data_IF_982879713185
#
_entry.id   IF_982879713185
#
_cell.length_a   1.000
_cell.length_b   1.000
_cell.length_c   1.000
_cell.angle_alpha   90.00
_cell.angle_beta   90.00
_cell.angle_gamma   90.00
#
_symmetry.space_group_name_H-M   'P 1'
#
loop_
_entity.id
_entity.type
_entity.pdbx_description
1 polymer ?
#
# COMPACT_ATOMS: atom_id res chain seq x y z
N UNK A 1 -7.63 -1.94 7.25
CA UNK A 1 -6.79 -2.25 6.33
C UNK A 1 -5.61 -3.61 7.04
N UNK A 2 -5.02 -2.68 7.89
CA UNK A 2 -3.84 -3.34 8.58
C UNK A 2 -4.14 -4.46 9.66
N UNK A 3 -5.31 -3.99 10.47
CA UNK A 3 -5.45 -4.94 11.54
C UNK A 3 -6.78 -5.77 10.75
N UNK A 4 -7.50 -6.19 9.53
CA UNK A 4 -8.38 -6.98 8.95
C UNK A 4 -7.82 -8.14 9.29
N UNK A 5 -8.71 -9.02 9.52
CA UNK A 5 -8.54 -10.44 9.83
C UNK A 5 -8.66 -11.40 8.68
N UNK A 6 -8.76 -11.09 7.91
CA UNK A 6 -8.82 -12.16 6.43
C UNK A 6 -8.86 -11.26 5.36
N UNK A 7 -8.37 -11.68 3.92
CA UNK A 7 -8.00 -10.96 2.51
C UNK A 7 -9.35 -10.03 1.90
N UNK A 8 -10.38 -11.37 2.06
CA UNK A 8 -11.66 -10.60 1.64
C UNK A 8 -12.05 -8.85 2.00
N UNK A 9 -11.88 -8.72 3.57
CA UNK A 9 -11.97 -7.59 4.44
C UNK A 9 -10.49 -6.76 3.89
N UNK A 10 -9.93 -6.80 3.75
CA UNK A 10 -8.64 -6.33 3.55
C UNK A 10 -9.22 -5.50 1.93
N UNK A 11 -9.44 -6.32 0.78
CA UNK A 11 -9.68 -5.91 -0.34
C UNK A 11 -10.45 -5.00 -0.36
N UNK A 12 -11.56 -4.92 0.33
CA UNK A 12 -12.72 -4.08 0.60
C UNK A 12 -12.36 -2.37 0.93
N UNK A 13 -11.42 -2.80 1.90
CA UNK A 13 -9.98 -1.27 2.67
C UNK A 13 -9.61 -0.85 1.27
N UNK A 14 -8.63 -1.60 0.56
CA UNK A 14 -8.60 -1.37 -0.24
C UNK A 14 -8.81 -0.59 -1.54
N UNK A 15 -10.38 -1.44 -2.18
CA UNK A 15 -11.17 -0.98 -3.31
C UNK A 15 -11.48 0.79 -2.41
N UNK A 16 -11.45 1.37 -1.38
CA UNK A 16 -11.55 2.61 -0.79
C UNK A 16 -10.59 3.41 -1.28
N UNK A 17 -9.62 2.63 -0.61
CA UNK A 17 -7.87 3.91 -0.78
C UNK A 17 -7.88 3.99 -2.40
N UNK A 18 -7.78 3.09 -3.25
CA UNK A 18 -7.67 3.09 -4.50
C UNK A 18 -7.58 4.63 -5.32
N UNK A 19 -9.45 4.88 -5.57
CA UNK A 19 -9.64 6.26 -5.67
C UNK A 19 -8.88 7.45 -5.08
N UNK A 20 -8.71 7.29 -3.55
CA UNK A 20 -7.96 8.22 -2.88
C UNK A 20 -6.20 8.78 -3.53
N UNK A 21 -6.10 7.48 -3.54
CA UNK A 21 -4.31 7.31 -3.68
C UNK A 21 -4.02 7.46 -5.71
N UNK A 22 -5.27 6.93 -6.10
CA UNK A 22 -5.07 7.33 -7.67
C UNK A 22 -5.32 9.30 -8.18
N UNK A 23 -6.51 9.79 -6.80
CA UNK A 23 -6.35 11.51 -7.07
C UNK A 23 -5.13 11.81 -6.79
N UNK A 24 -4.75 11.31 -5.56
CA UNK A 24 -3.34 12.09 -5.37
C UNK A 24 -1.88 11.59 -6.15
N UNK A 25 -1.77 10.87 -6.49
CA UNK A 25 -0.97 10.88 -7.43
C UNK A 25 -0.96 11.12 -9.26
N UNK A 26 -2.55 11.31 -9.50
CA UNK A 26 -2.64 11.97 -10.73
C UNK A 26 -2.10 13.99 -10.91
N UNK A 27 -2.75 14.14 -9.25
CA UNK A 27 -2.22 15.97 -8.91
C UNK A 27 -0.45 15.57 -9.16
N UNK A 28 0.40 14.78 -8.51
CA UNK A 28 1.88 14.78 -8.35
C UNK A 28 1.94 14.85 -10.23
N UNK A 29 1.24 13.94 -10.97
CA UNK A 29 1.82 13.58 -12.30
C UNK A 29 1.27 15.21 -13.10
N UNK A 30 0.53 15.94 -12.83
CA UNK A 30 -0.31 16.90 -13.35
C UNK A 30 1.16 18.02 -13.16
N UNK A 31 1.23 17.65 -11.87
CA UNK A 31 2.73 19.18 -11.07
C UNK A 31 3.74 18.93 -11.78
N UNK A 32 4.48 17.53 -11.92
CA UNK A 32 5.41 16.81 -12.72
C UNK A 32 5.97 17.50 -13.86
N UNK A 33 5.24 17.22 -14.70
CA UNK A 33 5.28 17.38 -16.16
C UNK A 33 6.38 17.19 -17.08
N UNK A 34 6.83 16.18 -17.83
CA UNK A 34 8.00 15.77 -18.55
C UNK A 34 9.05 15.20 -17.73
N UNK A 35 8.66 16.01 -16.33
CA UNK A 35 9.70 15.03 -15.42
C UNK A 35 9.45 13.44 -14.94
N UNK A 36 10.27 12.56 -14.68
CA UNK A 36 10.42 11.57 -14.19
C UNK A 36 9.82 11.98 -12.54
N UNK A 37 9.16 10.56 -12.39
CA UNK A 37 8.40 10.60 -11.05
C UNK A 37 8.61 9.32 -10.50
N UNK A 38 9.21 9.01 -9.66
CA UNK A 38 9.82 7.83 -9.04
C UNK A 38 8.89 7.93 -7.47
N UNK A 39 8.07 6.77 -7.35
CA UNK A 39 6.68 6.38 -6.55
C UNK A 39 7.61 5.33 -5.44
N UNK A 40 7.83 5.55 -4.65
CA UNK A 40 8.15 4.40 -3.47
C UNK A 40 6.69 3.44 -2.67
N UNK A 41 6.85 2.16 -3.21
CA UNK A 41 5.72 1.77 -2.79
C UNK A 41 5.80 1.65 -0.70
N UNK A 42 4.46 0.98 -0.44
CA UNK A 42 4.42 0.95 1.14
C UNK A 42 5.51 0.35 1.47
N UNK A 43 6.43 1.37 2.28
CA UNK A 43 7.73 1.01 2.99
C UNK A 43 7.44 0.64 4.65
N UNK A 44 7.66 1.98 5.56
CA UNK A 44 7.11 1.75 6.51
C UNK A 44 6.47 0.47 7.48
N UNK A 45 6.92 -0.18 8.65
CA UNK A 45 6.40 -1.08 9.47
C UNK A 45 4.67 -0.90 9.25
N UNK A 46 3.79 -1.98 9.46
CA UNK A 46 2.24 -1.84 9.53
C UNK A 46 2.51 -1.10 11.18
N UNK A 47 3.11 -1.48 11.92
CA UNK A 47 2.76 -0.71 13.29
C UNK A 47 2.30 0.58 13.67
N UNK A 48 3.50 1.59 12.55
CA UNK A 48 3.53 2.76 12.40
C UNK A 48 2.30 3.47 12.13
N UNK A 49 1.02 2.71 11.45
CA UNK A 49 -0.01 3.25 11.39
C UNK A 49 -0.82 3.13 12.69
N UNK A 50 -0.38 2.32 13.27
CA UNK A 50 -1.46 1.80 14.84
C UNK A 50 -1.26 2.82 15.89
N UNK A 51 -2.20 3.31 16.57
CA UNK A 51 -2.07 3.74 17.94
C UNK A 51 -1.12 3.30 18.90
N UNK A 52 -0.50 3.99 19.79
CA UNK A 52 0.58 3.81 20.49
C UNK A 52 -0.54 2.78 21.55
N UNK A 53 0.02 2.07 22.46
CA UNK A 53 -0.71 1.21 23.14
C UNK A 53 -0.81 1.70 24.47
N UNK A 54 0.20 2.80 25.23
CA UNK A 54 0.15 4.00 26.06
C UNK A 54 -1.22 4.75 25.76
N UNK A 55 -1.61 5.04 24.56
CA UNK A 55 -2.70 5.98 24.58
C UNK A 55 -3.62 4.99 24.05
N UNK A 56 -4.19 4.45 25.73
CA UNK A 56 -5.79 3.75 25.62
C UNK A 56 -6.95 4.10 25.21
N UNK A 57 -7.09 5.62 25.20
CA UNK A 57 -8.49 6.23 24.44
C UNK A 57 -8.25 5.79 22.74
N UNK A 58 -7.17 6.02 22.02
CA UNK A 58 -7.02 5.72 21.02
C UNK A 58 -7.59 3.98 20.41
N UNK A 59 -6.78 3.01 21.41
CA UNK A 59 -7.04 2.13 20.92
C UNK A 59 -8.52 1.57 21.76
N UNK A 60 -8.98 1.89 22.22
CA UNK A 60 -9.99 1.98 22.88
C UNK A 60 -11.18 2.34 21.18
N UNK A 61 -11.14 3.26 21.15
CA UNK A 61 -11.79 3.97 19.53
C UNK A 61 -11.48 2.79 18.54
N UNK A 62 -10.04 2.28 17.55
CA UNK A 62 -9.77 1.60 17.21
C UNK A 62 -10.85 0.00 17.34
N UNK A 63 -10.72 -0.28 18.36
CA UNK A 63 -11.08 -1.60 18.61
C UNK A 63 -12.70 -1.78 18.50
N UNK A 64 -13.11 -0.21 18.69
CA UNK A 64 -14.93 -0.12 18.81
C UNK A 64 -15.32 -0.07 16.98
N UNK A 65 -13.90 0.54 16.30
CA UNK A 65 -14.28 0.76 14.79
C UNK A 65 -14.30 -0.63 14.23
N UNK A 66 -13.79 -1.62 14.84
CA UNK A 66 -13.19 -3.03 14.58
C UNK A 66 -14.31 -3.93 14.68
N UNK A 67 -15.18 -3.33 15.51
CA UNK A 67 -16.22 -4.33 16.31
C UNK A 67 -15.62 -5.85 17.50
N UNK A 68 -14.46 -5.18 17.52
CA UNK A 68 -13.67 -5.96 18.86
C UNK A 68 -13.56 -5.90 20.24
N UNK A 69 -12.97 -6.33 21.55
CA UNK A 69 -12.66 -6.08 22.11
C UNK A 69 -11.36 -5.20 22.91
N UNK A 70 -11.36 -4.22 23.65
CA UNK A 70 -9.94 -3.45 23.70
C UNK A 70 -8.84 -4.78 23.84
N UNK A 71 -9.12 -5.62 24.48
CA UNK A 71 -8.11 -6.94 24.53
C UNK A 71 -7.43 -7.40 23.52
N UNK A 72 -8.34 -7.57 22.85
CA UNK A 72 -8.45 -8.01 21.76
C UNK A 72 -7.47 -7.08 20.27
N UNK A 73 -8.10 -5.62 20.58
CA UNK A 73 -7.01 -4.96 19.72
C UNK A 73 -5.56 -4.46 20.58
N UNK A 74 -6.13 -4.41 21.78
CA UNK A 74 -4.29 -4.26 22.37
C UNK A 74 -3.40 -5.89 21.83
N UNK A 75 -4.21 -6.81 21.86
CA UNK A 75 -3.21 -8.09 21.31
C UNK A 75 -2.88 -8.27 19.79
N UNK A 76 -3.30 -7.22 19.19
CA UNK A 76 -3.13 -7.25 17.40
C UNK A 76 -1.96 -6.45 17.52
N UNK A 77 -2.34 -5.20 17.84
CA UNK A 77 -0.83 -3.85 17.67
C UNK A 77 0.28 -4.86 18.49
N UNK A 78 0.13 -4.97 19.70
CA UNK A 78 1.56 -6.11 20.12
C UNK A 78 2.12 -6.75 19.06
N UNK A 79 1.34 -7.35 18.56
CA UNK A 79 1.99 -8.47 17.50
C UNK A 79 2.37 -8.38 16.12
N UNK A 80 1.91 -6.61 15.91
CA UNK A 80 2.95 -5.97 14.73
C UNK A 80 3.43 -5.18 14.84
N UNK A 81 3.87 -5.12 16.66
CA UNK A 81 5.10 -4.07 17.25
C UNK A 81 5.95 -4.85 16.44
N UNK A 82 7.42 -4.29 15.94
CA UNK A 82 8.69 -5.03 15.85
C UNK A 82 9.45 -4.26 16.86
N UNK A 83 10.49 -5.28 16.61
CA UNK A 83 11.96 -4.67 17.81
C UNK A 83 12.80 -4.18 16.96
N UNK A 84 13.07 -4.63 15.77
CA UNK A 84 13.91 -3.70 14.99
C UNK A 84 12.82 -3.60 13.79
N UNK A 85 12.80 -1.93 13.56
CA UNK A 85 11.83 -2.09 11.87
C UNK A 85 12.57 -1.50 10.51
N UNK A 86 13.91 -1.86 10.75
CA UNK A 86 14.82 -1.86 9.54
C UNK A 86 14.71 -3.05 9.14
N UNK A 87 14.98 -4.34 10.09
CA UNK A 87 15.15 -5.67 9.59
C UNK A 87 13.49 -6.30 9.39
N UNK A 88 12.36 -5.78 10.27
CA UNK A 88 11.31 -6.30 10.33
C UNK A 88 10.16 -6.64 9.06
N UNK A 89 9.02 -6.83 9.37
CA UNK A 89 8.44 -6.81 8.33
C UNK A 89 7.83 -5.43 7.42
N UNK A 90 8.12 -5.21 6.62
CA UNK A 90 8.03 -4.10 5.99
C UNK A 90 8.56 -4.18 4.40
N UNK A 91 7.85 -3.27 3.59
CA UNK A 91 8.47 -3.10 2.25
C UNK A 91 8.15 -4.08 1.34
N UNK A 92 9.31 -4.94 0.96
CA UNK A 92 8.58 -5.73 -0.18
C UNK A 92 8.12 -7.06 0.56
N UNK A 93 8.62 -7.65 1.34
CA UNK A 93 8.06 -8.92 2.39
C UNK A 93 6.77 -8.08 2.76
N UNK A 94 5.94 -6.96 3.62
CA UNK A 94 5.19 -7.01 3.12
C UNK A 94 4.02 -6.69 1.73
N UNK A 95 4.69 -6.74 1.12
CA UNK A 95 4.33 -6.99 -0.26
C UNK A 95 4.12 -8.29 -1.43
N UNK A 96 4.70 -9.06 -0.49
CA UNK A 96 4.91 -10.61 -0.59
C UNK A 96 4.01 -11.60 0.24
N UNK A 97 3.80 -11.12 1.10
CA UNK A 97 2.28 -11.67 1.85
C UNK A 97 1.55 -11.09 1.80
N UNK A 98 1.34 -9.76 1.49
CA UNK A 98 0.14 -9.12 0.68
C UNK A 98 -0.45 -8.55 -0.77
N UNK A 99 0.03 -9.34 -1.60
CA UNK A 99 -0.14 -9.07 -2.65
C UNK A 99 -1.18 -8.41 -3.33
N UNK A 100 -2.32 -8.63 -2.45
CA UNK A 100 -3.59 -7.33 -2.87
C UNK A 100 -2.85 -5.94 -2.46
N UNK A 101 -1.90 -5.95 -1.49
CA UNK A 101 -1.49 -4.44 -1.46
C UNK A 101 -0.63 -3.97 -2.30
N UNK A 102 0.10 -4.98 -2.97
CA UNK A 102 0.78 -4.29 -4.31
C UNK A 102 -0.04 -3.65 -4.65
N UNK A 103 -0.92 -4.82 -5.39
CA UNK A 103 -1.79 -5.11 -6.67
C UNK A 103 -2.92 -3.55 -6.80
N UNK A 104 -3.19 -3.08 -5.64
CA UNK A 104 -3.73 -1.84 -5.82
C UNK A 104 -2.69 -0.69 -5.60
N UNK A 105 -1.76 -0.58 -5.34
CA UNK A 105 -1.17 0.33 -5.20
C UNK A 105 -0.42 0.96 -6.54
N UNK A 106 -0.11 -0.38 -7.58
CA UNK A 106 0.30 -0.72 -9.03
C UNK A 106 -0.97 -0.28 -9.84
N UNK A 107 -1.93 -0.30 -8.95
CA UNK A 107 -3.18 0.19 -9.73
C UNK A 107 -3.71 1.63 -10.07
N UNK A 108 -3.58 1.98 -9.23
CA UNK A 108 -3.46 3.29 -8.56
C UNK A 108 -2.73 3.88 -9.43
N UNK A 109 -1.37 3.86 -9.51
CA UNK A 109 0.09 4.32 -10.31
C UNK A 109 -0.22 4.43 -11.55
N UNK A 110 -0.53 3.23 -12.11
CA UNK A 110 -0.89 3.34 -13.94
C UNK A 110 -2.15 3.75 -14.51
N UNK A 111 -3.87 3.88 -13.07
CA UNK A 111 -4.49 4.76 -13.56
C UNK A 111 -4.52 6.03 -13.59
N UNK A 112 -3.53 6.46 -12.78
CA UNK A 112 -3.30 7.94 -12.53
C UNK A 112 -2.62 8.40 -13.70
N UNK A 113 -1.46 7.47 -14.23
CA UNK A 113 -0.49 7.60 -14.82
C UNK A 113 -1.46 8.19 -16.56
N UNK A 114 -1.89 6.93 -16.62
CA UNK A 114 -3.33 6.71 -17.90
C UNK A 114 -4.51 7.69 -18.21
N UNK A 115 -4.34 8.39 -17.19
CA UNK A 115 -5.64 9.89 -17.03
C UNK A 115 -5.15 10.71 -16.92
N UNK A 116 -3.60 10.91 -16.83
CA UNK A 116 -2.58 12.39 -17.03
C UNK A 116 -2.43 12.40 -18.14
N UNK A 117 -1.90 10.67 -19.29
CA UNK A 117 -1.72 11.18 -20.42
C UNK A 117 -2.78 11.65 -21.33
N UNK A 118 -4.15 11.05 -21.23
CA UNK A 118 -5.46 11.31 -21.53
C UNK A 118 -5.93 12.92 -21.38
N UNK A 119 -5.40 13.68 -20.14
CA UNK A 119 -5.52 15.27 -19.75
C UNK A 119 -4.44 15.58 -20.74
N UNK A 120 -3.96 15.55 -21.63
CA UNK A 120 -2.25 16.04 -22.39
C UNK A 120 -1.52 16.41 -21.96
N UNK A 121 -0.78 15.89 -20.63
CA UNK A 121 0.42 15.51 -19.87
C UNK A 121 1.26 14.27 -19.84
N UNK A 122 2.82 14.71 -19.95
CA UNK A 122 3.60 13.65 -20.82
C UNK A 122 4.02 13.54 -18.74
N UNK A 123 3.87 12.00 -18.97
CA UNK A 123 4.56 11.22 -17.53
C UNK A 123 5.04 10.47 -17.78
N UNK A 124 6.23 10.26 -16.79
CA UNK A 124 7.25 8.96 -17.18
C UNK A 124 7.38 8.27 -15.16
N UNK A 125 6.13 7.85 -14.68
CA UNK A 125 6.42 6.91 -13.30
C UNK A 125 7.08 6.31 -13.73
N UNK A 126 8.10 6.21 -12.49
CA UNK A 126 8.67 4.86 -12.16
C UNK A 126 8.39 4.18 -10.46
N UNK A 127 8.18 3.07 -10.49
CA UNK A 127 8.18 2.26 -9.43
C UNK A 127 9.47 1.66 -8.46
N UNK A 128 9.29 2.09 -7.53
CA UNK A 128 10.30 1.73 -6.74
C UNK A 128 9.67 0.33 -5.77
N UNK A 129 10.64 -0.59 -5.93
CA UNK A 129 10.63 -1.76 -4.74
C UNK A 129 11.20 -1.11 -3.62
N UNK A 130 10.57 -1.08 -1.95
CA UNK A 130 11.29 -0.59 -1.43
C UNK A 130 11.69 -1.80 -0.46
N UNK A 131 13.40 -1.74 0.17
CA UNK A 131 14.18 -2.63 1.13
C UNK A 131 13.85 -3.88 0.19
N UNK A 132 14.48 -4.39 -1.24
CA UNK A 132 14.40 -5.46 -1.74
C UNK A 132 16.34 -5.64 -1.30
N UNK A 133 16.35 -7.17 -0.51
CA UNK A 133 17.68 -7.47 -0.26
C UNK A 133 18.56 -8.55 -1.67
N UNK A 134 17.21 -9.63 -2.28
CA UNK A 134 17.39 -10.76 -2.99
C UNK A 134 16.51 -10.49 -4.68
N UNK A 135 17.46 -11.13 -5.83
CA UNK A 135 16.73 -10.85 -6.62
C UNK A 135 15.61 -11.80 -6.61
N UNK A 136 15.53 -12.70 -6.02
CA UNK A 136 14.35 -13.95 -5.66
C UNK A 136 12.83 -13.06 -4.85
N UNK A 137 13.15 -12.30 -4.42
CA UNK A 137 11.79 -10.76 -4.23
C UNK A 137 11.60 -10.53 -4.87
N UNK A 138 12.26 -9.47 -5.95
CA UNK A 138 11.90 -8.99 -7.27
C UNK A 138 11.13 -9.98 -8.14
N UNK A 139 11.66 -11.42 -8.00
CA UNK A 139 10.81 -12.68 -9.10
C UNK A 139 9.47 -12.85 -8.48
N UNK A 140 9.28 -12.91 -6.94
CA UNK A 140 7.85 -13.10 -6.20
C UNK A 140 7.30 -11.85 -6.44
N UNK A 141 7.34 -10.72 -6.70
CA UNK A 141 6.66 -9.65 -6.92
C UNK A 141 6.28 -9.15 -8.62
N UNK A 142 7.09 -9.41 -9.47
CA UNK A 142 6.93 -9.02 -10.52
C UNK A 142 5.59 -9.26 -11.73
N UNK A 143 5.23 -10.41 -10.91
CA UNK A 143 4.02 -11.48 -11.52
C UNK A 143 2.75 -10.47 -11.13
N UNK A 144 3.06 -10.07 -10.13
CA UNK A 144 1.54 -9.18 -9.63
C UNK A 144 1.62 -8.21 -10.40
N UNK A 145 2.87 -7.23 -10.20
CA UNK A 145 3.11 -6.41 -10.70
C UNK A 145 2.73 -6.27 -12.18
N UNK A 146 2.98 -6.97 -13.33
CA UNK A 146 2.43 -7.73 -14.50
C UNK A 146 1.26 -7.66 -14.64
N UNK A 147 0.47 -8.66 -14.11
CA UNK A 147 -0.78 -9.00 -14.08
C UNK A 147 -1.52 -7.42 -13.66
N UNK A 148 -1.28 -6.69 -12.99
CA UNK A 148 -2.19 -5.63 -12.83
C UNK A 148 -1.75 -4.84 -14.06
N UNK A 149 -0.41 -4.39 -14.20
CA UNK A 149 -0.04 -3.51 -15.70
C UNK A 149 -1.27 -3.90 -16.68
N UNK A 150 -1.35 -5.39 -16.92
CA UNK A 150 -2.09 -5.86 -18.31
C UNK A 150 -3.57 -5.49 -17.96
N UNK A 151 -3.47 -5.80 -16.56
CA UNK A 151 -5.15 -5.36 -16.01
C UNK A 151 -5.99 -4.36 -16.66
N UNK A 152 -4.98 -3.05 -15.92
CA UNK A 152 -5.55 -1.60 -16.63
C UNK A 152 -5.34 -1.27 -17.72
N UNK A 153 -4.01 -1.83 -18.93
CA UNK A 153 -3.62 -1.52 -20.48
C UNK A 153 -4.90 -2.41 -20.62
N UNK A 154 -5.31 -3.08 -20.69
CA UNK A 154 -6.70 -3.78 -21.33
C UNK A 154 -7.90 -2.89 -21.20
N UNK A 155 -7.90 -1.70 -20.12
CA UNK A 155 -8.74 -1.09 -19.70
C UNK A 155 -8.97 0.28 -20.26
N UNK A 156 -7.65 0.37 -20.68
CA UNK A 156 -7.15 2.07 -20.96
C UNK A 156 -7.36 2.02 -22.50
#
# INVERSE_FOLDING_TARGET
MILSSGMQEREAYLQELLPMQQEDLFQVFRLSDKREVIIRLLDPPLHEFLPELENKAEVAELAMEMGINIEQGTLRIKTLKEHNPMLGFRGCRTAILHPEILAMQVEAILRAAVRALRAGFEVHPQIMLPLVCTDHEIDQLMPTIRRTYNKVMDIA
#
